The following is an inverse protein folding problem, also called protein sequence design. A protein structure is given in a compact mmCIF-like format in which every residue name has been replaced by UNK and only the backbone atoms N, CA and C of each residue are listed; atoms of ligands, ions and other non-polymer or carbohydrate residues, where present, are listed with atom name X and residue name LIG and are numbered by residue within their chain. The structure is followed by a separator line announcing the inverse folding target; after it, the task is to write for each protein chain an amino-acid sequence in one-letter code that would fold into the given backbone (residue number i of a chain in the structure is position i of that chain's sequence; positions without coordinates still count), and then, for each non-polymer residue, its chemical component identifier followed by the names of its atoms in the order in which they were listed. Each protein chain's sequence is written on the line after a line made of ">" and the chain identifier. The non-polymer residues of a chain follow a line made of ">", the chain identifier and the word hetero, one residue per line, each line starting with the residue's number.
data_IF_669479009577
#
_entry.id   IF_669479009577
#
_cell.length_a   1.000
_cell.length_b   1.000
_cell.length_c   1.000
_cell.angle_alpha   90.00
_cell.angle_beta   90.00
_cell.angle_gamma   90.00
#
_symmetry.space_group_name_H-M   'P 1'
#
loop_
_entity.id
_entity.type
_entity.pdbx_description
1 polymer ?
#
# COMPACT_ATOMS: atom_id res chain seq x y z
N UNK A 1 1.05 19.33 -0.35
CA UNK A 1 -0.13 18.69 0.48
C UNK A 1 -0.45 18.61 1.53
N UNK A 2 0.35 19.31 2.07
CA UNK A 2 0.13 19.85 3.57
C UNK A 2 -0.97 20.69 3.87
N UNK A 3 -0.91 21.81 3.45
CA UNK A 3 -1.51 22.82 2.67
C UNK A 3 -3.07 22.88 2.60
N UNK A 4 -3.17 21.64 1.73
CA UNK A 4 -4.42 21.32 0.80
C UNK A 4 -5.44 20.31 1.56
N UNK A 5 -4.26 19.55 2.48
CA UNK A 5 -5.03 18.68 3.20
C UNK A 5 -5.64 19.26 4.67
N UNK A 6 -5.04 20.28 5.38
CA UNK A 6 -5.28 21.25 6.44
C UNK A 6 -7.14 21.65 5.96
N UNK A 7 -7.22 21.78 5.10
CA UNK A 7 -8.96 22.58 4.33
C UNK A 7 -9.64 21.51 5.14
N UNK A 8 -9.33 20.09 4.84
CA UNK A 8 -10.35 18.85 4.76
C UNK A 8 -10.09 18.02 5.96
N UNK A 9 -9.26 18.82 6.90
CA UNK A 9 -8.81 18.18 8.67
C UNK A 9 -7.79 16.96 8.99
N UNK A 10 -7.38 16.27 6.94
CA UNK A 10 -6.33 15.59 7.30
C UNK A 10 -5.09 16.54 7.83
N UNK A 11 -4.29 16.14 9.40
CA UNK A 11 -2.99 16.91 9.97
C UNK A 11 -1.63 15.82 9.37
N UNK A 12 -1.80 14.51 9.30
CA UNK A 12 -0.80 13.69 8.75
C UNK A 12 -1.03 12.64 7.85
N UNK A 13 -0.30 12.77 6.96
CA UNK A 13 -0.39 12.08 5.75
C UNK A 13 0.93 11.02 5.09
N UNK A 14 1.31 9.99 4.45
CA UNK A 14 1.87 9.76 3.65
C UNK A 14 1.97 10.10 2.54
N UNK A 15 2.75 10.85 1.73
CA UNK A 15 2.70 11.12 0.20
C UNK A 15 2.95 9.57 -0.44
N UNK A 16 2.43 9.30 -1.41
CA UNK A 16 2.32 7.94 -2.15
C UNK A 16 2.65 8.40 -3.56
N UNK A 17 3.57 7.38 -4.11
CA UNK A 17 4.37 7.55 -5.01
C UNK A 17 3.97 5.76 -5.52
N UNK A 18 3.08 6.27 -6.58
CA UNK A 18 2.64 4.96 -7.52
C UNK A 18 3.75 4.46 -8.40
N UNK A 19 3.40 3.19 -9.08
CA UNK A 19 4.82 2.39 -9.86
C UNK A 19 5.65 3.74 -10.63
N UNK A 20 6.91 3.99 -10.52
CA UNK A 20 8.13 4.64 -11.05
C UNK A 20 9.18 4.03 -11.32
N UNK A 21 9.98 4.75 -11.86
CA UNK A 21 11.32 4.30 -12.13
C UNK A 21 11.85 4.11 -10.36
N UNK A 22 13.43 3.57 -10.37
CA UNK A 22 14.29 3.57 -9.59
C UNK A 22 14.71 5.00 -8.71
N UNK A 23 14.99 5.88 -9.94
CA UNK A 23 15.29 7.55 -9.51
C UNK A 23 14.59 7.90 -9.02
N UNK A 24 12.75 8.15 -9.52
CA UNK A 24 11.98 8.55 -9.04
C UNK A 24 11.57 8.37 -6.75
N UNK A 25 11.62 7.12 -6.90
CA UNK A 25 11.74 6.36 -5.83
C UNK A 25 13.00 6.55 -4.77
N UNK A 26 14.26 6.72 -5.35
CA UNK A 26 15.24 7.20 -4.41
C UNK A 26 15.02 8.81 -3.94
N UNK A 27 14.11 9.58 -4.67
CA UNK A 27 13.89 10.85 -4.89
C UNK A 27 12.84 11.37 -3.99
N UNK A 28 11.70 10.23 -4.10
CA UNK A 28 10.62 10.56 -3.02
C UNK A 28 11.30 9.69 -1.97
N UNK A 29 11.88 9.01 -1.36
CA UNK A 29 12.65 8.76 -0.40
C UNK A 29 13.24 9.82 0.35
N UNK A 30 14.35 10.53 -0.39
CA UNK A 30 15.52 11.73 0.09
C UNK A 30 14.15 12.66 0.57
N UNK A 31 13.57 13.56 -0.68
CA UNK A 31 12.63 14.61 -0.30
C UNK A 31 11.55 14.24 0.75
N UNK A 32 11.08 13.18 0.98
CA UNK A 32 9.95 12.93 1.94
C UNK A 32 10.71 12.81 3.63
N UNK A 33 12.10 12.38 3.67
CA UNK A 33 13.00 12.49 4.48
C UNK A 33 13.32 13.71 4.65
N UNK A 34 14.01 14.37 4.17
CA UNK A 34 14.28 16.05 4.09
C UNK A 34 13.05 17.07 5.01
N UNK A 35 12.18 16.33 4.27
CA UNK A 35 10.91 17.10 5.17
C UNK A 35 10.38 16.95 6.32
N UNK A 36 10.51 15.73 5.89
CA UNK A 36 9.96 14.78 8.06
C UNK A 36 11.10 15.98 8.82
N UNK A 37 12.50 16.09 8.35
CA UNK A 37 13.70 16.96 9.56
C UNK A 37 12.87 17.83 9.90
N UNK A 38 11.81 18.86 8.92
CA UNK A 38 11.74 20.22 9.33
C UNK A 38 10.01 20.11 10.05
N UNK A 39 9.48 19.08 9.04
CA UNK A 39 7.99 19.31 9.61
C UNK A 39 7.10 18.13 10.56
N UNK A 40 7.60 18.11 11.69
CA UNK A 40 7.48 17.08 12.77
C UNK A 40 5.76 16.70 12.32
N UNK A 41 5.32 15.45 12.38
CA UNK A 41 4.02 15.07 12.90
C UNK A 41 2.92 15.01 11.36
N UNK A 42 3.37 16.10 10.41
CA UNK A 42 3.04 16.34 8.88
C UNK A 42 2.95 15.02 8.38
N UNK A 43 4.12 15.09 7.53
CA UNK A 43 4.24 13.56 6.60
C UNK A 43 5.14 12.15 7.83
N UNK A 44 4.31 11.42 7.78
CA UNK A 44 5.00 10.13 8.75
C UNK A 44 5.91 9.79 7.96
N UNK A 45 6.08 9.35 6.74
CA UNK A 45 7.22 8.59 6.23
C UNK A 45 6.48 8.78 4.69
N UNK A 46 6.77 7.89 3.59
CA UNK A 46 6.36 7.48 2.34
C UNK A 46 5.68 6.41 2.12
N UNK A 47 4.69 5.99 1.06
CA UNK A 47 4.05 4.83 0.85
C UNK A 47 4.61 4.67 -0.58
N UNK A 48 4.83 3.68 -0.59
CA UNK A 48 5.72 3.01 -2.56
C UNK A 48 4.41 2.19 -2.94
N UNK A 49 3.53 2.67 -3.02
CA UNK A 49 2.61 1.78 -4.01
C UNK A 49 2.44 0.64 -5.61
N UNK A 50 3.40 0.14 -5.03
CA UNK A 50 4.59 -0.33 -6.50
C UNK A 50 6.26 0.10 -6.24
N UNK A 51 6.97 -0.40 -7.19
CA UNK A 51 6.71 -0.98 -8.28
C UNK A 51 6.74 -2.80 -7.99
N UNK A 52 5.63 -3.31 -8.63
CA UNK A 52 6.28 -4.44 -8.65
C UNK A 52 7.71 -4.54 -10.36
N UNK A 53 8.51 -5.46 -9.62
CA UNK A 53 9.57 -5.32 -10.74
C UNK A 53 9.13 -5.51 -11.95
N UNK A 54 8.80 -4.52 -13.11
CA UNK A 54 9.09 -4.78 -14.16
C UNK A 54 10.52 -5.74 -14.76
N UNK A 55 10.45 -6.95 -15.65
CA UNK A 55 11.26 -7.62 -15.73
C UNK A 55 11.90 -6.78 -17.12
N UNK A 56 13.20 -6.15 -16.45
CA UNK A 56 14.44 -5.68 -17.32
C UNK A 56 15.83 -5.02 -16.27
N UNK A 57 15.48 -4.84 -15.61
CA UNK A 57 16.58 -5.07 -14.86
C UNK A 57 17.44 -6.03 -14.59
N UNK A 58 18.19 -6.50 -15.71
CA UNK A 58 19.35 -7.39 -15.43
C UNK A 58 20.05 -6.18 -15.71
N UNK A 59 21.06 -6.40 -14.40
CA UNK A 59 22.49 -5.58 -14.10
C UNK A 59 22.20 -4.82 -12.89
N UNK A 60 23.02 -5.42 -11.71
CA UNK A 60 24.20 -5.13 -11.38
C UNK A 60 24.13 -6.04 -10.14
N UNK A 61 24.84 -6.91 -9.96
CA UNK A 61 25.24 -7.89 -8.54
C UNK A 61 26.00 -7.08 -7.39
N UNK A 62 25.35 -6.46 -6.47
CA UNK A 62 26.08 -6.06 -5.47
C UNK A 62 25.73 -4.48 -5.16
N UNK A 63 24.92 -4.10 -4.30
CA UNK A 63 25.33 -3.07 -3.46
C UNK A 63 24.23 -2.75 -1.98
N UNK A 64 24.85 -2.83 -1.40
CA UNK A 64 24.41 -2.69 0.61
C UNK A 64 23.28 -1.63 0.45
N UNK A 65 21.98 -2.52 0.97
CA UNK A 65 20.88 -1.06 1.45
C UNK A 65 21.52 -0.58 2.38
N UNK A 66 21.55 1.01 2.42
CA UNK A 66 22.17 1.75 3.57
C UNK A 66 21.90 1.45 4.45
N UNK A 67 22.46 0.87 6.08
CA UNK A 67 22.45 0.20 7.00
C UNK A 67 21.48 1.07 7.69
N UNK A 68 20.14 0.10 8.23
CA UNK A 68 18.93 0.56 8.90
C UNK A 68 19.62 1.31 10.28
N UNK A 69 19.61 1.98 10.03
CA UNK A 69 19.93 2.55 11.59
C UNK A 69 18.60 2.44 12.69
N UNK A 70 18.88 1.81 13.45
CA UNK A 70 18.09 1.36 14.46
C UNK A 70 17.09 2.12 14.82
N UNK A 71 15.43 2.34 14.68
CA UNK A 71 14.31 2.29 15.21
C UNK A 71 14.95 3.97 15.79
N UNK A 72 13.87 4.86 15.33
CA UNK A 72 12.23 5.36 15.65
C UNK A 72 11.96 6.57 14.63
N UNK A 73 10.74 5.81 14.52
CA UNK A 73 9.57 6.87 13.49
C UNK A 73 9.12 7.23 12.47
N UNK A 74 9.73 5.90 11.16
CA UNK A 74 9.18 6.26 9.85
C UNK A 74 8.09 5.16 9.22
N UNK A 75 7.22 5.63 9.36
CA UNK A 75 6.59 4.78 8.73
C UNK A 75 6.49 4.49 7.17
N UNK A 76 7.12 3.69 6.51
CA UNK A 76 7.61 3.61 5.47
C UNK A 76 6.44 2.24 4.80
N UNK A 77 5.38 2.58 4.38
CA UNK A 77 4.17 1.85 3.79
C UNK A 77 4.79 1.09 2.26
N UNK A 78 5.24 0.32 2.28
CA UNK A 78 5.25 -0.37 0.91
C UNK A 78 4.34 -1.41 0.31
N UNK A 79 3.80 -1.07 -0.69
CA UNK A 79 2.88 -2.08 -1.11
C UNK A 79 3.47 -3.42 -1.91
N UNK A 80 3.08 -4.25 -1.87
CA UNK A 80 3.49 -5.41 -2.64
C UNK A 80 2.17 -6.37 -3.44
N UNK A 81 2.56 -6.44 -4.40
CA UNK A 81 1.17 -7.38 -5.24
C UNK A 81 1.63 -8.52 -4.96
N UNK A 82 0.87 -9.48 -4.32
CA UNK A 82 1.08 -11.20 -4.32
C UNK A 82 0.43 -11.62 -5.53
N UNK A 83 0.81 -12.09 -6.65
CA UNK A 83 0.61 -12.07 -7.74
C UNK A 83 0.26 -13.45 -8.11
N UNK A 84 -0.45 -13.99 -8.94
CA UNK A 84 -1.34 -14.98 -9.85
C UNK A 84 -0.81 -14.65 -11.39
N UNK A 85 -0.56 -15.87 -11.82
CA UNK A 85 0.35 -15.69 -13.38
C UNK A 85 -1.37 -15.05 -14.45
N UNK A 86 -1.09 -13.63 -15.20
CA UNK A 86 -1.23 -13.33 -16.37
C UNK A 86 -0.81 -12.81 -17.35
N UNK A 87 0.67 -12.30 -16.60
CA UNK A 87 1.78 -11.93 -17.53
C UNK A 87 2.94 -12.67 -17.95
N UNK A 88 2.93 -12.88 -18.79
CA UNK A 88 4.27 -13.59 -18.91
C UNK A 88 6.04 -12.39 -18.80
N UNK A 89 6.04 -12.85 -17.64
CA UNK A 89 7.48 -11.17 -17.64
C UNK A 89 7.43 -10.45 -15.56
N UNK A 90 6.12 -10.80 -15.10
CA UNK A 90 5.71 -10.20 -14.04
C UNK A 90 7.02 -10.93 -12.88
N UNK A 91 7.99 -10.85 -12.25
CA UNK A 91 8.72 -11.58 -11.38
C UNK A 91 7.42 -11.76 -10.09
N UNK A 92 7.65 -13.02 -9.47
CA UNK A 92 6.80 -13.80 -8.33
C UNK A 92 7.51 -12.84 -7.28
N UNK A 93 6.95 -11.75 -6.25
CA UNK A 93 7.35 -11.19 -5.04
C UNK A 93 7.60 -12.20 -4.19
N UNK A 94 9.05 -12.91 -4.23
CA UNK A 94 9.53 -14.39 -2.73
C UNK A 94 8.96 -13.73 -1.34
N UNK A 95 8.73 -15.05 -0.89
CA UNK A 95 8.44 -14.59 0.64
C UNK A 95 9.21 -13.74 1.21
N UNK A 96 10.99 -13.82 1.01
CA UNK A 96 12.03 -13.56 1.64
C UNK A 96 12.27 -12.04 1.60
N UNK A 97 11.30 -11.36 0.29
CA UNK A 97 11.56 -9.59 0.14
C UNK A 97 10.31 -9.07 1.05
N UNK A 98 9.34 -9.72 1.24
CA UNK A 98 8.47 -9.57 2.37
C UNK A 98 8.87 -9.50 3.71
N UNK A 99 9.90 -10.44 4.10
CA UNK A 99 10.38 -10.71 5.26
C UNK A 99 11.66 -9.61 5.70
N UNK A 100 12.45 -9.46 4.71
CA UNK A 100 13.13 -8.13 4.57
C UNK A 100 12.67 -7.43 4.64
N UNK A 101 11.78 -6.58 4.34
CA UNK A 101 10.64 -5.46 4.50
C UNK A 101 10.52 -5.14 5.65
N UNK A 102 9.73 -6.10 6.43
CA UNK A 102 9.23 -6.00 7.59
C UNK A 102 10.86 -6.46 8.63
N UNK A 103 11.48 -6.79 8.37
CA UNK A 103 12.93 -7.02 9.31
C UNK A 103 13.34 -5.63 9.15
N UNK A 104 12.77 -4.50 7.63
CA UNK A 104 13.81 -3.42 8.05
C UNK A 104 12.79 -2.43 8.77
N UNK A 105 11.77 -2.78 9.59
CA UNK A 105 10.53 -2.23 10.19
C UNK A 105 9.69 -1.25 9.15
N UNK A 106 9.70 -2.26 7.63
CA UNK A 106 8.76 -1.60 6.69
C UNK A 106 6.99 -2.35 6.86
N UNK A 107 6.23 -1.18 6.99
CA UNK A 107 4.75 -1.58 7.11
C UNK A 107 4.79 -2.34 5.75
N UNK A 108 4.31 -4.07 5.41
CA UNK A 108 4.11 -4.10 4.32
C UNK A 108 2.79 -4.12 3.53
N UNK A 109 1.76 -3.83 3.18
CA UNK A 109 0.71 -3.68 2.22
C UNK A 109 0.53 -4.88 1.15
N UNK A 110 -0.59 -5.35 0.79
CA UNK A 110 -1.11 -6.46 -0.16
C UNK A 110 -2.02 -5.68 -0.84
N UNK A 111 -1.73 -5.57 -2.28
CA UNK A 111 -2.92 -4.52 -2.80
C UNK A 111 -2.43 -4.63 -4.18
N UNK A 112 -3.03 -4.41 -5.52
CA UNK A 112 -2.71 -4.38 -7.11
C UNK A 112 -2.62 -6.05 -7.21
N UNK A 113 -3.01 -6.79 -6.95
CA UNK A 113 -2.65 -8.54 -6.35
C UNK A 113 -3.79 -9.11 -7.26
N UNK A 114 -3.58 -10.19 -7.69
CA UNK A 114 -4.23 -11.73 -8.57
C UNK A 114 -4.29 -12.58 -7.85
N UNK A 115 -3.65 -12.26 -6.04
CA UNK A 115 -3.57 -13.61 -5.51
C UNK A 115 -4.51 -14.32 -5.59
N UNK A 116 -4.67 -15.69 -4.90
CA UNK A 116 -5.84 -16.49 -4.57
C UNK A 116 -5.75 -16.13 -2.64
N UNK A 117 -7.16 -16.46 -2.22
CA UNK A 117 -6.87 -16.72 -0.70
C UNK A 117 -5.80 -17.53 -0.05
N UNK A 118 -5.50 -18.99 -0.45
CA UNK A 118 -4.37 -19.05 0.38
C UNK A 118 -2.70 -18.48 -0.25
N UNK A 119 -2.51 -18.05 -1.03
CA UNK A 119 -1.62 -17.13 -1.57
C UNK A 119 -1.65 -15.34 -0.68
N UNK A 120 -2.48 -14.92 -0.61
CA UNK A 120 -2.88 -14.09 0.66
C UNK A 120 -2.42 -14.44 1.85
N UNK A 121 -3.32 -15.53 2.64
CA UNK A 121 -3.04 -15.92 3.51
C UNK A 121 -1.14 -16.11 3.72
N UNK A 122 -0.75 -17.11 3.06
CA UNK A 122 0.77 -16.89 2.57
C UNK A 122 1.44 -15.65 2.79
N UNK A 123 1.18 -14.65 2.44
CA UNK A 123 1.74 -13.91 1.98
C UNK A 123 1.46 -12.64 3.86
N UNK A 124 0.69 -12.67 4.18
CA UNK A 124 0.20 -12.49 5.25
C UNK A 124 1.17 -13.18 6.56
N UNK A 125 1.15 -14.20 6.17
CA UNK A 125 2.07 -15.29 7.55
C UNK A 125 3.95 -14.75 7.50
N UNK A 126 3.83 -14.46 6.38
CA UNK A 126 5.31 -14.05 6.03
C UNK A 126 5.62 -12.18 6.44
N UNK A 127 4.65 -11.55 6.91
CA UNK A 127 4.57 -10.26 7.66
C UNK A 127 3.90 -9.02 7.28
N UNK A 128 3.18 -9.73 6.09
CA UNK A 128 2.17 -8.58 5.04
C UNK A 128 1.06 -8.33 6.59
N UNK A 129 0.74 -6.94 7.16
CA UNK A 129 0.12 -6.20 7.59
C UNK A 129 -1.08 -5.46 7.30
N UNK A 130 -1.17 -4.79 6.51
CA UNK A 130 -2.45 -3.96 5.62
C UNK A 130 -2.51 -4.49 4.27
N UNK A 131 -3.44 -3.83 4.07
CA UNK A 131 -4.23 -4.15 2.46
C UNK A 131 -4.75 -3.03 1.84
N UNK A 132 -4.11 -2.17 1.02
CA UNK A 132 -3.92 -0.82 0.45
C UNK A 132 -5.37 -1.64 -0.06
N UNK A 133 -6.80 -0.26 -0.03
CA UNK A 133 -7.88 0.25 -1.03
C UNK A 133 -8.83 -1.07 -1.14
N UNK A 134 -9.41 -2.15 0.20
CA UNK A 134 -9.77 -3.01 0.00
C UNK A 134 -10.96 -3.40 -0.99
N UNK A 135 -11.39 -4.07 -1.96
CA UNK A 135 -12.26 -4.41 -3.16
C UNK A 135 -11.39 -3.88 -4.43
N UNK A 136 -10.84 -2.80 -4.39
CA UNK A 136 -10.00 -2.23 -5.91
C UNK A 136 -8.45 -2.81 -5.93
N UNK A 137 -8.56 -3.57 -7.32
CA UNK A 137 -7.53 -3.91 -7.42
C UNK A 137 -6.50 -5.34 -6.95
N UNK A 138 -8.17 -5.95 -6.51
CA UNK A 138 -7.69 -7.47 -5.69
C UNK A 138 -8.73 -8.34 -6.11
N UNK A 139 -8.58 -9.85 -6.03
CA UNK A 139 -9.48 -11.08 -6.34
C UNK A 139 -11.05 -10.89 -5.30
N UNK A 140 -11.53 -10.43 -5.96
CA UNK A 140 -12.79 -10.83 -4.80
C UNK A 140 -13.26 -12.03 -4.08
N UNK A 141 -14.52 -11.92 -3.46
CA UNK A 141 -15.02 -13.75 -2.96
C UNK A 141 -15.74 -13.79 -4.23
N UNK A 142 -15.67 -14.65 -4.56
CA UNK A 142 -16.74 -14.98 -6.27
C UNK A 142 -17.69 -15.66 -5.85
N UNK A 143 -17.18 -16.98 -5.01
CA UNK A 143 -18.52 -17.55 -4.49
C UNK A 143 -18.35 -18.64 -3.07
N UNK A 144 -18.37 -19.35 -2.82
CA UNK A 144 -18.40 -20.42 -1.58
C UNK A 144 -17.10 -21.24 -1.05
N UNK A 145 -16.89 -21.39 -2.23
CA UNK A 145 -15.66 -21.59 -2.60
C UNK A 145 -14.49 -21.17 -2.59
N UNK A 146 -14.49 -19.74 -3.21
CA UNK A 146 -13.30 -19.07 -3.96
C UNK A 146 -13.19 -17.38 -3.21
N UNK A 147 -12.61 -17.57 -1.80
CA UNK A 147 -13.13 -16.37 -0.85
C UNK A 147 -11.99 -15.02 -1.74
N UNK A 148 -10.91 -15.45 -2.53
CA UNK A 148 -10.02 -14.57 -3.11
C UNK A 148 -9.49 -13.56 -1.78
N UNK A 149 -8.46 -12.57 -2.16
CA UNK A 149 -7.75 -11.76 -1.49
C UNK A 149 -9.09 -10.90 -0.59
N UNK A 150 -10.08 -10.56 -0.74
CA UNK A 150 -11.15 -9.91 0.12
C UNK A 150 -11.39 -10.81 1.13
N UNK A 151 -11.92 -12.47 0.88
CA UNK A 151 -12.29 -12.92 1.93
C UNK A 151 -10.79 -13.38 3.04
N UNK A 152 -9.92 -13.06 2.31
CA UNK A 152 -8.52 -13.15 3.03
C UNK A 152 -8.19 -12.21 4.06
N UNK A 153 -8.56 -10.95 3.62
CA UNK A 153 -8.57 -9.83 4.72
C UNK A 153 -9.62 -10.20 5.68
N UNK A 154 -10.90 -10.42 5.28
CA UNK A 154 -12.29 -10.54 6.65
C UNK A 154 -11.75 -12.11 7.46
N UNK A 155 -10.85 -12.52 6.65
CA UNK A 155 -10.81 -13.95 7.73
C UNK A 155 -9.83 -13.87 8.75
N UNK A 156 -8.29 -13.03 8.36
CA UNK A 156 -7.16 -12.59 9.01
C UNK A 156 -7.50 -11.69 10.02
N UNK A 157 -6.92 -12.13 11.34
CA UNK A 157 -7.55 -10.83 12.41
C UNK A 157 -6.74 -9.92 12.88
N UNK A 158 -4.95 -9.97 12.19
CA UNK A 158 -4.30 -9.17 12.31
C UNK A 158 -3.64 -7.80 11.11
N UNK A 159 -4.65 -8.14 10.31
CA UNK A 159 -4.31 -7.66 8.84
C UNK A 159 -5.33 -6.43 9.16
N UNK A 160 -4.88 -4.71 8.95
CA UNK A 160 -5.73 -3.41 8.62
C UNK A 160 -6.19 -3.39 7.09
N UNK A 161 -6.73 -2.88 6.75
CA UNK A 161 -7.33 -2.94 5.10
C UNK A 161 -7.93 -1.32 5.09
N UNK A 162 -6.93 -0.39 4.33
CA UNK A 162 -7.56 0.96 3.38
C UNK A 162 -9.20 0.95 3.25
N UNK A 163 -9.80 1.38 3.20
CA UNK A 163 -10.91 1.53 2.14
C UNK A 163 -11.13 2.88 1.70
N UNK A 164 -11.77 3.29 0.07
CA UNK A 164 -11.99 4.04 -0.21
C UNK A 164 -13.81 4.79 -0.05
N UNK A 165 -14.23 5.71 0.80
CA UNK A 165 -15.36 5.93 0.88
C UNK A 165 -16.26 6.72 0.04
N UNK A 166 -16.01 6.77 -1.20
CA UNK A 166 -16.31 8.02 -2.13
C UNK A 166 -17.45 7.62 -2.82
N UNK A 167 -17.58 6.17 -2.62
CA UNK A 167 -19.24 6.14 -3.32
C UNK A 167 -18.92 5.38 -4.61
N UNK A 168 -17.91 5.80 -5.18
CA UNK A 168 -17.13 5.20 -6.17
C UNK A 168 -16.65 4.33 -6.95
N UNK A 169 -15.62 4.18 -6.08
CA UNK A 169 -14.86 3.16 -5.61
C UNK A 169 -15.28 1.78 -5.07
N UNK A 170 -16.25 2.08 -4.17
CA UNK A 170 -17.05 1.01 -3.15
C UNK A 170 -18.17 1.18 -2.61
N UNK A 171 -19.12 0.04 -3.48
CA UNK A 171 -20.60 0.80 -2.96
C UNK A 171 -20.80 0.66 -1.56
N UNK A 172 -21.58 1.34 -1.19
CA UNK A 172 -21.96 1.61 0.53
C UNK A 172 -22.35 0.75 1.16
N UNK A 173 -23.21 -0.24 0.63
CA UNK A 173 -23.43 -1.68 1.17
C UNK A 173 -21.85 -2.37 1.56
N UNK A 174 -21.23 -2.82 0.43
CA UNK A 174 -19.80 -3.24 0.88
C UNK A 174 -19.01 -2.45 1.54
N UNK A 175 -19.20 -1.12 2.47
CA UNK A 175 -18.16 -0.36 3.17
C UNK A 175 -19.02 -0.69 4.27
N UNK A 176 -20.41 -1.12 4.89
CA UNK A 176 -20.87 -1.26 5.79
C UNK A 176 -20.15 -3.00 5.97
N UNK A 177 -20.81 -3.83 4.98
CA UNK A 177 -20.03 -4.84 5.04
C UNK A 177 -18.37 -5.20 5.96
N UNK A 178 -17.71 -4.23 5.58
CA UNK A 178 -16.16 -4.16 5.73
C UNK A 178 -16.42 -3.93 6.97
N UNK A 179 -16.84 -2.97 7.39
CA UNK A 179 -16.51 -2.27 8.75
C UNK A 179 -17.01 -3.06 9.71
N UNK A 180 -18.49 -4.21 9.67
CA UNK A 180 -19.17 -5.50 10.15
C UNK A 180 -17.77 -6.38 10.39
N UNK A 181 -17.42 -6.33 9.79
CA UNK A 181 -16.13 -7.36 9.42
C UNK A 181 -14.62 -7.38 10.00
N UNK A 182 -14.60 -6.19 9.77
CA UNK A 182 -13.25 -5.68 10.07
C UNK A 182 -12.97 -5.12 11.40
N UNK A 183 -13.87 -4.28 11.90
CA UNK A 183 -14.18 -3.41 13.19
C UNK A 183 -12.76 -2.13 13.26
N UNK A 184 -12.22 -2.22 14.26
CA UNK A 184 -11.23 -1.08 14.08
C UNK A 184 -10.03 -1.42 12.74
N UNK A 185 -9.87 -2.89 12.48
CA UNK A 185 -8.87 -2.70 11.22
C UNK A 185 -9.42 -2.24 10.03
N UNK A 186 -10.55 -1.57 9.76
CA UNK A 186 -11.00 -0.83 8.82
C UNK A 186 -10.40 0.86 9.03
N UNK A 187 -9.79 0.91 7.70
CA UNK A 187 -8.46 2.56 8.12
C UNK A 187 -9.36 3.19 6.56
N UNK A 188 -10.07 4.27 7.35
CA UNK A 188 -10.25 4.88 5.97
C UNK A 188 -8.66 5.83 5.42
N UNK A 189 -9.21 6.10 3.82
CA UNK A 189 -7.95 6.72 3.13
C UNK A 189 -8.54 7.17 1.85
N UNK A 190 -8.26 8.21 1.62
CA UNK A 190 -8.94 8.92 0.41
C UNK A 190 -8.37 8.81 -1.28
N UNK A 191 -7.00 8.05 -1.27
CA UNK A 191 -6.69 7.41 -2.24
C UNK A 191 -5.87 8.83 -3.11
N UNK A 192 -6.49 10.03 -2.52
CA UNK A 192 -6.74 11.06 -3.33
C UNK A 192 -5.61 11.43 -4.21
N UNK A 193 -5.80 12.51 -5.80
CA UNK A 193 -5.03 12.73 -6.68
C UNK A 193 -5.20 14.19 -6.73
N UNK A 194 -4.64 14.89 -7.37
CA UNK A 194 -4.34 16.45 -7.45
C UNK A 194 -5.73 16.93 -7.41
N UNK A 195 -6.82 16.95 -8.36
CA UNK A 195 -7.97 17.29 -8.28
C UNK A 195 -8.47 17.79 -6.17
N UNK A 196 -7.93 16.75 -5.90
CA UNK A 196 -8.78 17.05 -4.84
C UNK A 196 -8.29 18.08 -3.99
N UNK A 197 -9.87 19.23 -3.63
CA UNK A 197 -9.82 20.53 -3.22
C UNK A 197 -8.95 21.92 -3.93
N UNK A 198 -8.45 21.19 -5.49
CA UNK A 198 -8.39 22.03 -6.54
C UNK A 198 -9.51 23.20 -6.81
N UNK A 199 -9.04 23.83 -7.49
CA UNK A 199 -10.19 24.85 -7.72
C UNK A 199 -10.71 24.42 -9.00
N UNK A 200 -12.09 25.02 -9.42
CA UNK A 200 -12.77 24.41 -9.96
C UNK A 200 -12.20 24.63 -11.54
N UNK A 201 -12.44 23.90 -12.77
CA UNK A 201 -11.32 23.74 -13.98
C UNK A 201 -10.19 23.37 -14.20
N UNK A 202 -9.50 22.81 -12.60
CA UNK A 202 -8.56 22.20 -12.52
C UNK A 202 -8.39 20.92 -13.66
N UNK A 203 -7.27 21.06 -14.51
CA UNK A 203 -6.75 19.86 -15.69
C UNK A 203 -5.24 19.22 -14.45
N UNK A 204 -5.40 17.93 -15.02
CA UNK A 204 -4.38 16.67 -14.80
C UNK A 204 -3.46 17.01 -16.00
#
# INVERSE_FOLDING_TARGET
>A
MQAANLKSGTTSFLPTLITSPDADMKQAVAVTRDYMAAHPNEVLGVHLKGPTPTSSARGSPGRADPPARRRNDRLLLRQRGCHRQDHPGAGRNKPEHIRRLVEAGILVSAGHTAANYDQAMAGFDNGIRFATHLYNAMTPTVNGREPGVVGAIYDRKDVYAGVIVDGHHVHWANVRLAHKMLGERLVLVTDATAPAGAPEGFEV
#
